data_IF_997885301123
#
_entry.id   IF_997885301123
#
_cell.length_a   1.000
_cell.length_b   1.000
_cell.length_c   1.000
_cell.angle_alpha   90.00
_cell.angle_beta   90.00
_cell.angle_gamma   90.00
#
_symmetry.space_group_name_H-M   'P 1'
#
loop_
_entity.id
_entity.type
_entity.pdbx_description
1 polymer ?
#
# COMPACT_ATOMS: atom_id res chain seq x y z
N UNK A 1 39.81 -27.40 47.65
CA UNK A 1 39.52 -27.92 46.14
C UNK A 1 38.14 -27.98 45.83
N UNK A 2 37.75 -26.80 45.22
CA UNK A 2 36.93 -26.53 44.34
C UNK A 2 36.54 -25.37 43.41
N UNK A 3 36.86 -25.87 42.31
CA UNK A 3 37.18 -24.60 41.43
C UNK A 3 35.80 -24.23 40.45
N UNK A 4 34.87 -23.69 40.86
CA UNK A 4 33.99 -23.54 39.84
C UNK A 4 33.95 -22.92 38.47
N UNK A 5 33.74 -23.75 37.84
CA UNK A 5 34.17 -23.01 36.01
C UNK A 5 32.43 -22.69 35.98
N UNK A 6 32.38 -21.13 35.87
CA UNK A 6 31.51 -20.48 35.25
C UNK A 6 31.22 -20.73 33.69
N UNK A 7 30.20 -21.66 33.29
CA UNK A 7 29.90 -21.57 31.72
C UNK A 7 29.21 -20.17 31.26
N UNK A 8 29.57 -19.24 31.02
CA UNK A 8 28.63 -18.13 30.27
C UNK A 8 28.26 -18.82 28.53
N UNK A 9 27.02 -19.23 28.13
CA UNK A 9 26.21 -19.75 27.09
C UNK A 9 26.11 -17.97 26.74
N UNK A 10 26.76 -17.46 25.66
CA UNK A 10 26.39 -16.68 24.53
C UNK A 10 25.68 -16.73 23.50
N UNK A 11 24.21 -16.97 23.91
CA UNK A 11 23.35 -16.90 23.36
C UNK A 11 23.51 -15.71 22.08
N UNK A 12 23.88 -16.43 20.93
CA UNK A 12 23.59 -15.74 19.87
C UNK A 12 22.42 -15.54 19.05
N UNK A 13 21.21 -14.20 19.71
CA UNK A 13 20.78 -13.87 18.77
C UNK A 13 20.32 -13.73 17.49
N UNK A 14 20.66 -14.47 16.66
CA UNK A 14 20.96 -14.46 15.12
C UNK A 14 19.37 -13.36 15.20
N UNK A 15 19.56 -11.90 15.02
CA UNK A 15 18.75 -10.94 14.41
C UNK A 15 18.79 -11.22 13.00
N UNK A 16 17.95 -11.63 12.46
CA UNK A 16 17.95 -11.75 10.70
C UNK A 16 17.96 -10.45 10.62
N UNK A 17 18.63 -9.71 10.25
CA UNK A 17 18.98 -8.18 9.51
C UNK A 17 18.19 -8.42 8.48
N UNK A 18 17.83 -7.45 7.81
CA UNK A 18 17.07 -7.73 6.42
C UNK A 18 18.61 -6.86 5.22
N UNK A 19 18.28 -7.40 4.72
CA UNK A 19 19.74 -7.23 3.53
C UNK A 19 19.18 -6.19 2.27
N UNK A 20 20.02 -4.97 2.15
CA UNK A 20 19.89 -3.81 1.40
C UNK A 20 20.50 -4.63 -0.25
N UNK A 21 19.96 -4.65 -1.54
CA UNK A 21 20.15 -5.32 -2.42
C UNK A 21 19.04 -6.93 -2.23
N UNK A 22 18.66 -6.95 -1.38
CA UNK A 22 17.88 -8.31 -1.20
C UNK A 22 16.58 -8.08 -0.98
N UNK A 23 16.73 -7.73 0.52
CA UNK A 23 15.15 -7.53 1.04
C UNK A 23 14.21 -6.35 0.33
N UNK A 24 15.73 -5.22 0.64
CA UNK A 24 14.95 -4.11 0.26
C UNK A 24 15.83 -3.12 -0.98
N UNK A 25 15.29 -2.09 -1.47
CA UNK A 25 16.10 -1.28 -2.73
C UNK A 25 16.21 -0.17 -2.03
N UNK A 26 17.18 0.48 -1.77
CA UNK A 26 17.65 2.11 -1.92
C UNK A 26 17.30 2.91 -3.20
N UNK A 27 16.33 3.76 -2.92
CA UNK A 27 16.19 4.75 -4.18
C UNK A 27 16.85 5.51 -4.68
N UNK A 28 17.78 5.61 -5.65
CA UNK A 28 18.79 6.35 -5.88
C UNK A 28 18.09 7.83 -6.01
N UNK A 29 17.06 8.36 -6.27
CA UNK A 29 16.45 9.44 -5.82
C UNK A 29 15.24 9.86 -5.12
N UNK A 30 15.64 9.57 -3.83
CA UNK A 30 14.50 9.79 -2.78
C UNK A 30 13.18 10.93 -3.27
N UNK A 31 12.04 10.02 -3.11
CA UNK A 31 10.75 11.09 -3.27
C UNK A 31 10.19 11.56 -1.95
N UNK A 32 10.06 12.31 -1.84
CA UNK A 32 9.36 13.36 -1.48
C UNK A 32 7.54 13.07 -0.73
N UNK A 33 8.03 12.87 0.77
CA UNK A 33 6.73 12.72 1.57
C UNK A 33 6.09 13.22 1.79
N UNK A 34 4.88 13.72 2.28
CA UNK A 34 3.82 14.07 2.52
C UNK A 34 3.75 14.94 3.51
N UNK A 35 4.22 14.23 4.77
CA UNK A 35 4.42 14.62 5.95
C UNK A 35 6.08 14.46 6.33
N UNK A 36 6.74 15.44 6.53
CA UNK A 36 7.79 15.33 7.08
C UNK A 36 8.17 15.14 8.52
N UNK A 37 7.02 15.20 9.28
CA UNK A 37 6.32 15.13 10.84
C UNK A 37 6.28 13.48 10.99
N UNK A 38 6.00 12.70 9.84
CA UNK A 38 5.93 11.35 10.15
C UNK A 38 6.90 10.33 9.28
N UNK A 39 6.66 9.27 9.57
CA UNK A 39 7.73 8.05 8.84
C UNK A 39 6.61 8.01 7.47
N UNK A 40 6.19 7.66 6.52
CA UNK A 40 5.06 7.62 5.40
C UNK A 40 5.49 6.18 4.92
N UNK A 41 4.49 5.50 5.13
CA UNK A 41 4.71 4.14 4.43
C UNK A 41 3.76 3.83 3.44
N UNK A 42 4.13 3.66 2.25
CA UNK A 42 3.27 3.41 1.16
C UNK A 42 3.14 1.97 0.33
N UNK A 43 1.71 1.78 0.35
CA UNK A 43 1.24 0.81 -0.80
C UNK A 43 1.02 1.09 -2.05
N UNK A 44 2.10 0.84 -2.80
CA UNK A 44 1.46 0.91 -4.36
C UNK A 44 0.66 -0.38 -4.82
N UNK A 45 -0.48 -0.60 -5.18
CA UNK A 45 -1.48 -1.31 -5.37
C UNK A 45 -2.22 -1.33 -6.64
N UNK A 46 -3.02 -2.23 -7.04
CA UNK A 46 -3.65 -1.97 -7.86
C UNK A 46 -4.58 -3.22 -7.80
N UNK A 47 -6.24 -2.64 -8.27
CA UNK A 47 -7.24 -3.78 -7.35
C UNK A 47 -7.18 -5.01 -8.44
N UNK A 48 -6.94 -5.05 -9.69
CA UNK A 48 -6.98 -6.15 -10.08
C UNK A 48 -5.78 -7.49 -9.81
N UNK A 49 -5.05 -6.58 -9.03
CA UNK A 49 -4.02 -7.63 -9.05
C UNK A 49 -4.25 -8.50 -7.67
N UNK A 50 -4.08 -9.96 -7.59
CA UNK A 50 -4.60 -10.95 -6.69
C UNK A 50 -3.58 -10.67 -5.59
N UNK A 51 -2.29 -10.54 -5.91
CA UNK A 51 -1.12 -10.30 -4.28
C UNK A 51 -1.52 -9.07 -3.15
N UNK A 52 -2.18 -8.16 -4.25
CA UNK A 52 -2.45 -7.20 -3.84
C UNK A 52 -3.72 -7.39 -3.20
N UNK A 53 -4.76 -7.91 -3.19
CA UNK A 53 -5.87 -8.83 -2.67
C UNK A 53 -5.69 -9.50 -1.38
N UNK A 54 -4.47 -10.21 -1.68
CA UNK A 54 -3.88 -11.61 -0.02
C UNK A 54 -3.17 -10.73 0.25
N UNK A 55 -3.21 -9.34 0.24
CA UNK A 55 -2.16 -8.48 1.33
C UNK A 55 -2.96 -8.15 2.39
N UNK A 56 -3.76 -7.78 1.91
CA UNK A 56 -4.79 -6.74 2.63
C UNK A 56 -5.65 -7.54 4.15
N UNK A 57 -5.61 -8.92 4.57
CA UNK A 57 -5.99 -9.23 5.58
C UNK A 57 -4.70 -8.67 6.61
N UNK A 58 -3.67 -8.82 6.31
CA UNK A 58 -2.06 -9.13 6.77
C UNK A 58 -2.08 -7.47 7.11
N UNK A 59 -2.34 -6.13 6.14
CA UNK A 59 -1.84 -5.22 6.17
C UNK A 59 -2.73 -4.77 7.26
N UNK A 60 -4.74 -5.25 7.33
CA UNK A 60 -5.51 -4.99 8.03
C UNK A 60 -4.90 -5.58 9.67
N UNK A 61 -3.83 -6.36 9.51
CA UNK A 61 -3.59 -6.68 10.99
C UNK A 61 -2.29 -5.79 11.24
N UNK A 62 -1.36 -5.53 10.72
CA UNK A 62 -0.42 -4.16 10.56
C UNK A 62 -1.08 -2.68 11.44
N UNK A 63 -2.18 -2.47 10.58
CA UNK A 63 -2.41 -0.84 10.64
C UNK A 63 -3.00 -1.19 12.31
N UNK A 64 -3.50 -2.23 13.01
CA UNK A 64 -3.50 -2.01 14.19
C UNK A 64 -2.88 -1.86 15.13
N UNK A 65 -1.18 -2.12 14.68
CA UNK A 65 -0.05 -2.37 15.99
C UNK A 65 0.94 -1.48 15.36
N UNK A 66 0.38 -0.01 14.76
CA UNK A 66 1.13 1.03 14.21
C UNK A 66 0.70 2.41 14.83
N UNK A 67 1.82 3.22 15.94
CA UNK A 67 1.53 4.16 16.03
C UNK A 67 1.21 5.63 15.02
N UNK A 68 -0.01 6.11 14.83
CA UNK A 68 -0.34 6.88 13.90
C UNK A 68 -0.04 8.04 14.19
N UNK A 69 0.89 8.38 15.43
CA UNK A 69 0.83 9.50 15.71
C UNK A 69 2.55 9.73 15.12
N UNK A 70 3.34 8.73 14.95
CA UNK A 70 4.23 8.56 14.05
C UNK A 70 4.59 8.58 12.71
N UNK A 71 3.72 7.40 12.39
CA UNK A 71 3.65 6.77 10.95
C UNK A 71 2.05 6.89 10.07
N UNK A 72 2.60 7.58 9.34
CA UNK A 72 1.63 7.95 8.05
C UNK A 72 1.58 6.81 6.36
N UNK A 73 0.68 5.58 6.87
CA UNK A 73 0.41 4.85 6.00
C UNK A 73 -0.50 5.31 4.72
N UNK A 74 -0.30 4.91 3.45
CA UNK A 74 -1.11 5.01 2.48
C UNK A 74 -1.11 4.66 1.32
N UNK A 75 -2.62 3.81 0.96
CA UNK A 75 -2.45 3.36 0.08
C UNK A 75 -2.41 4.11 -1.21
N UNK A 76 -1.60 3.75 -2.37
CA UNK A 76 -1.68 4.59 -3.36
C UNK A 76 -1.86 3.51 -4.64
N UNK A 77 -2.77 3.62 -5.56
CA UNK A 77 -3.04 3.47 -7.10
C UNK A 77 -1.47 3.05 -7.73
N UNK A 78 -0.87 2.32 -8.20
CA UNK A 78 -0.19 2.05 -9.18
C UNK A 78 -0.68 2.05 -10.48
N UNK A 79 0.00 2.67 -11.23
CA UNK A 79 -0.27 2.92 -12.85
C UNK A 79 0.87 3.36 -13.60
N UNK A 80 1.82 2.29 -14.18
CA UNK A 80 2.62 2.41 -14.94
C UNK A 80 2.37 1.99 -16.29
N UNK A 81 1.24 2.29 -16.90
CA UNK A 81 0.60 1.99 -17.95
C UNK A 81 -0.99 2.54 -17.92
N UNK A 82 -1.49 2.65 -19.37
CA UNK A 82 -3.08 2.93 -19.39
C UNK A 82 -4.11 2.02 -19.10
N UNK A 83 -3.18 0.95 -19.06
CA UNK A 83 -4.33 -0.59 -18.46
C UNK A 83 -4.86 -0.62 -17.16
N UNK A 84 -4.07 0.49 -16.25
CA UNK A 84 -3.87 0.42 -14.84
C UNK A 84 -5.02 1.09 -14.30
N UNK A 85 -5.25 2.27 -15.37
CA UNK A 85 -5.92 3.87 -15.12
C UNK A 85 -7.01 3.48 -14.40
N UNK A 86 -8.03 2.51 -14.65
CA UNK A 86 -9.41 2.32 -14.24
C UNK A 86 -9.28 1.92 -13.42
N UNK A 87 -8.64 0.90 -12.31
CA UNK A 87 -8.49 0.83 -11.28
C UNK A 87 -8.08 1.67 -10.23
N UNK A 88 -7.33 2.84 -11.03
CA UNK A 88 -6.53 4.37 -9.78
C UNK A 88 -8.18 4.97 -9.81
N UNK A 89 -8.51 5.28 -11.36
CA UNK A 89 -9.77 5.76 -11.49
C UNK A 89 -11.30 5.59 -10.21
N UNK A 90 -10.77 4.07 -9.77
CA UNK A 90 -12.10 3.78 -9.01
C UNK A 90 -12.07 4.32 -7.52
N UNK A 91 -10.57 3.92 -7.23
CA UNK A 91 -10.14 4.31 -5.95
C UNK A 91 -10.08 5.88 -5.80
N UNK A 92 -9.64 6.48 -6.33
CA UNK A 92 -9.75 8.08 -6.15
C UNK A 92 -11.34 8.40 -6.38
N UNK A 93 -12.50 7.72 -6.99
CA UNK A 93 -13.58 8.04 -6.88
C UNK A 93 -13.95 7.72 -5.72
N UNK A 94 -14.33 6.55 -5.45
CA UNK A 94 -14.55 5.98 -3.90
C UNK A 94 -13.88 6.71 -2.54
N UNK A 95 -12.75 7.48 -2.95
CA UNK A 95 -12.22 8.34 -1.82
C UNK A 95 -12.60 9.80 -2.00
N UNK A 96 -13.17 10.26 -3.18
CA UNK A 96 -13.31 11.63 -2.98
C UNK A 96 -15.26 11.50 -2.90
N UNK A 97 -15.95 10.70 -2.74
CA UNK A 97 -17.02 10.20 -2.00
C UNK A 97 -17.33 10.01 -0.79
N UNK A 98 -15.99 9.88 0.14
CA UNK A 98 -16.15 9.14 1.88
C UNK A 98 -16.49 8.33 1.84
N UNK A 99 -16.23 7.18 0.68
CA UNK A 99 -16.70 5.66 0.95
C UNK A 99 -15.65 4.46 0.65
N UNK A 100 -14.50 5.45 0.68
CA UNK A 100 -13.04 4.23 0.16
C UNK A 100 -13.35 3.47 1.55
N UNK A 101 -13.29 3.41 3.03
CA UNK A 101 -13.06 2.57 3.93
C UNK A 101 -14.53 1.04 4.05
N UNK A 102 -15.68 2.03 3.51
CA UNK A 102 -16.63 1.45 3.54
C UNK A 102 -16.21 0.16 2.28
N UNK A 103 -15.91 0.90 0.85
CA UNK A 103 -15.93 -0.13 -0.26
C UNK A 103 -14.54 -0.45 -0.60
N UNK A 104 -13.74 -0.26 0.09
CA UNK A 104 -12.37 -0.62 -0.82
C UNK A 104 -11.59 -2.28 -0.85
N UNK A 105 -12.31 -3.12 0.21
CA UNK A 105 -12.33 -4.48 0.54
C UNK A 105 -13.50 -5.09 -0.57
N UNK A 106 -14.50 -4.51 -0.28
CA UNK A 106 -15.05 -5.11 -0.74
C UNK A 106 -15.20 -4.93 -2.59
N UNK A 107 -14.88 -3.89 -2.99
CA UNK A 107 -14.19 -3.77 -4.65
C UNK A 107 -13.27 -4.77 -4.60
N UNK A 108 -12.59 -4.82 -4.09
CA UNK A 108 -11.52 -6.25 -4.29
C UNK A 108 -12.06 -7.51 -4.25
N UNK A 109 -12.71 -7.81 -3.45
CA UNK A 109 -13.60 -8.94 -3.38
C UNK A 109 -15.02 -9.11 -4.65
N UNK A 110 -15.27 -8.24 -5.08
CA UNK A 110 -16.04 -8.11 -6.04
C UNK A 110 -15.06 -8.37 -7.55
N UNK A 111 -14.35 -8.13 -7.36
CA UNK A 111 -13.25 -8.13 -8.72
C UNK A 111 -12.50 -9.61 -8.42
N UNK A 112 -12.32 -10.20 -6.94
CA UNK A 112 -11.03 -11.87 -7.35
C UNK A 112 -12.26 -12.91 -6.50
N UNK A 113 -12.51 -12.21 -5.64
CA UNK A 113 -14.23 -13.32 -4.88
C UNK A 113 -15.26 -13.94 -6.19
N UNK A 114 -16.39 -12.89 -6.54
CA UNK A 114 -17.28 -13.11 -7.31
C UNK A 114 -16.92 -12.40 -8.36
N UNK A 115 -15.72 -12.42 -9.52
CA UNK A 115 -15.67 -12.07 -10.79
C UNK A 115 -16.38 -11.52 -11.42
N UNK A 116 -17.02 -10.14 -10.47
CA UNK A 116 -17.38 -9.05 -11.36
C UNK A 116 -16.63 -8.26 -12.47
N UNK A 117 -16.77 -8.15 -13.33
CA UNK A 117 -16.28 -7.31 -15.02
C UNK A 117 -16.49 -5.89 -14.12
N UNK A 118 -15.66 -5.30 -13.72
CA UNK A 118 -15.14 -3.82 -12.85
C UNK A 118 -14.77 -3.08 -14.45
N UNK A 119 -14.73 -3.61 -15.20
CA UNK A 119 -13.60 -2.90 -16.77
C UNK A 119 -13.75 -1.72 -17.06
N UNK A 120 -15.68 -0.87 -16.66
CA UNK A 120 -15.55 0.10 -17.36
C UNK A 120 -15.92 1.31 -16.47
N UNK A 121 -16.12 2.28 -16.34
CA UNK A 121 -17.27 3.46 -15.87
C UNK A 121 -18.64 3.47 -15.18
N UNK A 122 -19.24 2.40 -16.13
CA UNK A 122 -20.39 2.11 -16.18
C UNK A 122 -20.89 0.99 -15.28
N UNK A 123 -20.02 -0.37 -15.33
CA UNK A 123 -19.93 -1.14 -14.19
C UNK A 123 -19.41 -0.57 -13.23
N UNK A 124 -18.74 -0.11 -12.97
CA UNK A 124 -18.09 0.56 -11.32
C UNK A 124 -19.65 1.54 -11.06
N UNK A 125 -20.11 2.23 -11.54
CA UNK A 125 -21.00 2.92 -10.97
C UNK A 125 -21.80 2.15 -10.38
N UNK A 126 -22.93 1.57 -11.35
CA UNK A 126 -23.26 0.21 -11.64
C UNK A 126 -23.23 -0.47 -9.86
N UNK A 127 -22.15 -1.02 -9.59
CA UNK A 127 -21.67 -1.58 -8.46
C UNK A 127 -21.72 -0.97 -6.92
N UNK A 128 -21.31 0.19 -7.59
CA UNK A 128 -21.20 1.32 -6.24
C UNK A 128 -22.40 1.64 -5.59
N UNK A 129 -23.36 1.82 -6.86
CA UNK A 129 -25.33 2.55 -6.46
C UNK A 129 -25.61 1.08 -5.80
N UNK A 130 -25.27 -0.51 -6.02
CA UNK A 130 -25.92 -1.44 -5.23
C UNK A 130 -25.27 -2.01 -3.85
N UNK A 131 -23.43 -1.58 -3.96
CA UNK A 131 -22.79 -1.83 -2.65
C UNK A 131 -23.02 -0.67 -1.48
N UNK A 132 -23.06 0.70 -2.05
CA UNK A 132 -23.09 2.15 -1.31
C UNK A 132 -24.36 1.70 -0.66
N UNK A 133 -24.54 1.68 1.43
CA UNK A 133 -25.56 1.85 1.69
C UNK A 133 -25.99 3.76 1.69
N UNK A 134 -25.08 4.63 1.64
CA UNK A 134 -25.21 6.35 0.91
C UNK A 134 -26.69 6.49 -0.11
N UNK A 135 -27.60 6.78 0.67
CA UNK A 135 -28.56 7.25 -0.88
C UNK A 135 -28.57 8.53 -1.19
N UNK A 136 -27.72 9.26 -0.62
CA UNK A 136 -27.56 10.49 -0.92
C UNK A 136 -26.21 10.38 -2.49
N UNK A 137 -25.78 9.36 -2.86
CA UNK A 137 -24.60 8.58 -3.73
C UNK A 137 -25.49 8.39 -5.14
N UNK A 138 -25.98 9.49 -6.00
CA UNK A 138 -26.44 8.95 -7.23
C UNK A 138 -25.43 8.98 -8.56
N UNK A 139 -25.78 8.51 -9.62
CA UNK A 139 -25.51 8.13 -10.99
C UNK A 139 -24.45 9.58 -11.07
N UNK A 140 -25.43 10.72 -11.42
CA UNK A 140 -24.52 12.23 -11.91
C UNK A 140 -23.83 12.51 -11.02
N UNK A 141 -23.59 12.37 -9.76
CA UNK A 141 -22.80 12.33 -8.89
C UNK A 141 -21.31 11.97 -9.23
N UNK A 142 -21.22 10.18 -9.31
CA UNK A 142 -20.46 9.69 -9.50
C UNK A 142 -19.80 10.36 -10.81
N UNK A 143 -20.74 10.26 -11.83
CA UNK A 143 -20.22 10.92 -13.08
C UNK A 143 -19.51 11.95 -13.60
N UNK A 144 -20.00 13.17 -12.72
CA UNK A 144 -19.28 14.32 -12.21
C UNK A 144 -18.14 14.28 -11.58
N UNK A 145 -17.58 13.11 -10.56
CA UNK A 145 -16.51 13.07 -9.97
C UNK A 145 -15.68 12.44 -11.24
N UNK A 146 -16.08 11.30 -11.78
CA UNK A 146 -14.90 10.92 -12.92
C UNK A 146 -14.18 12.05 -13.44
N UNK A 147 -14.92 12.99 -14.24
CA UNK A 147 -14.65 14.06 -15.14
C UNK A 147 -14.39 15.26 -14.36
N UNK A 148 -14.32 15.18 -13.31
CA UNK A 148 -13.63 15.87 -12.45
C UNK A 148 -12.44 16.48 -12.62
N UNK A 149 -11.87 17.52 -12.44
CA UNK A 149 -9.76 17.97 -12.65
C UNK A 149 -9.29 17.21 -11.55
N UNK A 150 -10.03 17.15 -10.05
CA UNK A 150 -9.29 16.70 -9.07
C UNK A 150 -8.89 14.77 -9.30
N UNK A 151 -9.65 14.46 -9.92
CA UNK A 151 -9.55 12.78 -10.52
C UNK A 151 -8.40 12.73 -11.65
N UNK A 152 -8.11 14.00 -12.57
CA UNK A 152 -7.47 13.86 -13.37
C UNK A 152 -6.05 13.84 -12.58
N UNK A 153 -6.07 14.79 -12.15
CA UNK A 153 -4.48 15.42 -11.13
C UNK A 153 -4.42 14.17 -9.97
N UNK A 154 -4.78 13.53 -9.66
CA UNK A 154 -4.65 12.24 -8.75
C UNK A 154 -4.22 11.35 -9.87
N UNK A 155 -4.46 10.99 -10.97
CA UNK A 155 -4.38 9.81 -12.00
C UNK A 155 -2.63 10.30 -12.35
N UNK A 156 -2.86 11.47 -12.72
CA UNK A 156 -1.03 12.19 -13.02
C UNK A 156 -0.20 12.05 -12.05
N UNK A 157 -0.90 12.34 -10.88
CA UNK A 157 0.16 11.66 -9.40
C UNK A 157 0.70 10.30 -9.63
N UNK A 158 -0.87 9.74 -9.32
CA UNK A 158 -0.61 7.91 -9.49
C UNK A 158 0.76 7.43 -10.77
N UNK A 159 0.47 8.08 -11.55
CA UNK A 159 1.11 7.59 -13.35
C UNK A 159 2.90 8.30 -12.60
N UNK A 160 3.05 9.80 -12.27
CA UNK A 160 4.21 10.15 -11.53
C UNK A 160 4.95 8.94 -10.50
N UNK A 161 4.52 9.04 -9.49
CA UNK A 161 4.78 7.83 -8.57
C UNK A 161 5.47 6.95 -8.93
N UNK A 162 4.40 6.22 -9.53
CA UNK A 162 5.36 4.51 -10.58
C UNK A 162 6.16 4.69 -11.09
N UNK A 163 6.34 5.79 -11.58
CA UNK A 163 7.58 5.97 -12.59
C UNK A 163 8.42 6.56 -11.45
N UNK A 164 8.68 7.56 -10.53
CA UNK A 164 9.70 8.12 -9.39
C UNK A 164 10.12 6.77 -8.80
N UNK A 165 8.85 5.85 -8.00
CA UNK A 165 9.73 4.88 -7.82
C UNK A 165 10.11 3.66 -7.93
N UNK A 166 10.36 4.13 -9.87
CA UNK A 166 10.61 2.53 -10.47
C UNK A 166 10.21 1.03 -10.28
N UNK A 167 8.88 1.26 -10.43
CA UNK A 167 7.68 0.14 -10.01
C UNK A 167 7.47 -0.70 -11.20
N UNK A 168 8.58 -1.94 -10.77
CA UNK A 168 8.39 -3.55 -11.78
C UNK A 168 7.09 -3.92 -11.64
N UNK A 169 6.48 -3.85 -10.73
CA UNK A 169 5.09 -4.62 -10.16
C UNK A 169 4.64 -4.04 -8.75
N UNK A 170 3.42 -4.94 -8.55
CA UNK A 170 2.43 -4.42 -7.08
C UNK A 170 2.28 -5.85 -6.51
N UNK A 171 2.04 -5.96 -5.22
CA UNK A 171 2.07 -4.70 -4.09
C UNK A 171 3.60 -4.43 -4.10
N UNK A 172 4.03 -3.39 -3.97
CA UNK A 172 4.95 -2.86 -3.65
C UNK A 172 5.03 -1.64 -2.58
N UNK A 173 6.20 -1.71 -1.50
CA UNK A 173 6.10 -1.06 -0.31
C UNK A 173 6.83 -0.10 -0.51
N UNK A 174 6.50 1.57 -0.43
CA UNK A 174 7.95 2.58 -0.08
C UNK A 174 7.76 2.98 1.71
N UNK A 175 8.92 2.77 1.81
CA UNK A 175 8.59 3.27 3.70
C UNK A 175 9.96 4.86 3.59
N UNK A 176 9.43 5.53 3.78
CA UNK A 176 9.62 7.19 3.80
C UNK A 176 10.14 7.63 2.64
N UNK A 177 10.00 7.18 1.34
CA UNK A 177 9.68 7.32 -0.29
C UNK A 177 11.03 7.22 -0.30
N UNK A 178 12.58 6.39 0.47
CA UNK A 178 13.50 5.98 0.06
C UNK A 178 13.29 4.70 -0.02
N UNK A 179 13.16 3.52 0.67
CA UNK A 179 13.12 2.07 0.69
C UNK A 179 12.31 1.24 0.04
N UNK A 180 12.08 0.85 -1.22
CA UNK A 180 11.56 0.09 -1.87
C UNK A 180 11.71 -1.36 -1.54
N UNK A 181 10.18 -2.24 -1.53
CA UNK A 181 10.18 -3.29 -1.03
C UNK A 181 9.04 -4.26 -2.02
N UNK A 182 8.79 -5.95 -1.53
CA UNK A 182 7.87 -6.13 -2.50
C UNK A 182 7.55 -7.55 -1.69
N UNK A 183 6.47 -8.49 -1.66
CA UNK A 183 6.00 -9.20 -0.85
C UNK A 183 7.18 -10.69 -1.08
N UNK A 184 7.60 -10.57 -2.71
CA UNK A 184 8.75 -11.89 -3.05
C UNK A 184 9.98 -11.17 -2.55
N UNK A 185 10.58 -9.71 -2.46
CA UNK A 185 11.81 -9.43 -2.24
C UNK A 185 12.04 -9.83 -0.36
N UNK A 186 10.96 -9.51 0.38
CA UNK A 186 10.77 -9.61 1.71
C UNK A 186 10.65 -11.94 2.04
N UNK A 187 10.37 -11.88 0.80
CA UNK A 187 10.30 -13.75 1.23
C UNK A 187 8.86 -13.83 1.85
N UNK A 188 7.87 -13.38 1.88
CA UNK A 188 6.70 -13.65 2.05
C UNK A 188 5.62 -12.39 2.80
N UNK A 189 4.52 -12.44 2.80
CA UNK A 189 3.55 -11.31 3.76
C UNK A 189 3.95 -11.23 4.79
N UNK A 190 4.35 -11.99 5.94
CA UNK A 190 4.44 -11.70 6.79
C UNK A 190 5.47 -11.30 7.09
N UNK A 191 6.87 -11.78 6.17
CA UNK A 191 7.92 -11.20 6.48
C UNK A 191 8.36 -9.80 5.89
N UNK A 192 7.23 -9.43 4.80
CA UNK A 192 7.29 -7.63 4.37
C UNK A 192 6.92 -6.55 5.57
N UNK A 193 5.92 -7.35 6.38
CA UNK A 193 5.81 -6.62 7.22
C UNK A 193 6.50 -6.13 8.47
N UNK A 194 7.48 -7.34 8.81
CA UNK A 194 8.59 -7.19 9.48
C UNK A 194 9.52 -6.34 9.16
N UNK A 195 9.91 -6.50 7.69
CA UNK A 195 10.82 -5.84 6.74
C UNK A 195 10.37 -4.21 6.98
N UNK A 196 9.32 -3.69 6.76
CA UNK A 196 8.68 -2.59 7.07
C UNK A 196 9.10 -2.08 8.59
N UNK A 197 8.15 -2.85 9.42
CA UNK A 197 8.82 -2.47 11.13
C UNK A 197 10.25 -2.44 11.14
N UNK A 198 11.42 -3.07 10.54
CA UNK A 198 12.88 -2.81 10.34
C UNK A 198 12.77 -1.56 9.86
N UNK A 199 12.62 -1.05 8.49
CA UNK A 199 12.55 0.44 7.72
C UNK A 199 12.50 1.28 9.10
N UNK A 200 11.34 1.40 9.18
CA UNK A 200 10.96 2.43 10.38
C UNK A 200 11.61 2.88 11.30
N UNK A 201 11.89 1.60 12.04
CA UNK A 201 12.88 1.53 13.01
C UNK A 201 14.42 2.03 12.95
N UNK A 202 14.90 2.24 11.37
CA UNK A 202 15.70 2.36 10.96
C UNK A 202 15.30 3.54 10.53
N UNK A 203 14.97 4.58 9.78
CA UNK A 203 14.45 5.97 9.62
C UNK A 203 14.15 6.82 11.40
N UNK A 204 13.81 6.20 12.50
CA UNK A 204 13.94 6.66 13.18
C UNK A 204 15.24 7.17 14.25
N UNK A 205 15.99 5.89 13.65
CA UNK A 205 16.99 6.47 14.64
C UNK A 205 18.40 7.24 13.79
N UNK A 206 17.99 7.97 12.42
CA UNK A 206 18.12 8.46 11.38
C UNK A 206 17.96 9.99 11.51
N UNK A 207 16.41 9.95 12.41
CA UNK A 207 16.25 11.40 12.78
C UNK A 207 17.04 12.25 14.12
#
# INVERSE_FOLDING_TARGET
MKKILLLIALFSFNIFAFDEGIDYTVLDKPVKTQNINKIEVKEMFWYYCPHCFSLEPYLKKWLKTIDSTKIDFIQQPAVPSSRWENGAIFFFVLEKLNILDELHTPLFEAIHIHKLKLNSKKSFINWVLKASNNKNITKEKIEKIFKSFSIKNKLNQARKYSKDYQLSGVPAVIVNGKYLTSVSQAGGYKQLFKLIDFLIKKEQNNQ
#
